data_IF_764044406168
#
_entry.id   IF_764044406168
#
_cell.length_a   1.000
_cell.length_b   1.000
_cell.length_c   1.000
_cell.angle_alpha   90.00
_cell.angle_beta   90.00
_cell.angle_gamma   90.00
#
_symmetry.space_group_name_H-M   'P 1'
#
loop_
_entity.id
_entity.type
_entity.pdbx_description
1 polymer ?
#
# COMPACT_ATOMS: atom_id res chain seq x y z
N UNK A 1 9.85 64.88 17.42
CA UNK A 1 9.39 63.66 17.36
C UNK A 1 9.83 62.38 16.33
N UNK A 2 10.55 61.68 16.94
CA UNK A 2 10.97 60.80 15.96
C UNK A 2 10.64 59.10 15.57
N UNK A 3 10.21 58.85 14.23
CA UNK A 3 9.02 58.02 14.03
C UNK A 3 10.51 56.59 14.55
N UNK A 4 9.92 55.50 15.35
CA UNK A 4 10.61 54.35 15.02
C UNK A 4 10.77 53.41 14.04
N UNK A 5 12.32 53.35 13.49
CA UNK A 5 12.39 52.88 12.27
C UNK A 5 12.92 51.55 12.60
N UNK A 6 12.37 50.09 12.78
CA UNK A 6 12.33 49.18 12.53
C UNK A 6 14.01 48.66 11.95
N UNK A 7 15.48 48.46 12.52
CA UNK A 7 16.82 48.59 12.33
C UNK A 7 16.49 47.52 11.38
N UNK A 8 17.77 47.54 10.26
CA UNK A 8 17.67 46.42 9.42
C UNK A 8 18.57 45.15 9.53
N UNK A 9 19.63 45.53 10.82
CA UNK A 9 19.75 44.18 11.64
C UNK A 9 18.83 43.41 12.55
N UNK A 10 17.56 43.88 12.52
CA UNK A 10 16.85 43.27 13.35
C UNK A 10 15.76 42.35 12.13
N UNK A 11 15.85 42.65 10.73
CA UNK A 11 15.05 42.09 9.38
C UNK A 11 16.22 40.87 8.65
N UNK A 12 17.90 41.22 9.35
CA UNK A 12 18.91 40.32 9.51
C UNK A 12 18.43 39.00 10.14
N UNK A 13 18.15 39.03 11.05
CA UNK A 13 17.60 37.69 12.18
C UNK A 13 16.95 36.98 11.77
N UNK A 14 15.94 37.20 10.81
CA UNK A 14 14.68 36.15 10.50
C UNK A 14 15.01 35.43 9.17
N UNK A 15 16.47 35.41 8.74
CA UNK A 15 16.59 34.81 7.29
C UNK A 15 18.25 33.70 7.83
N UNK A 16 18.53 33.30 8.60
CA UNK A 16 19.06 32.35 9.20
C UNK A 16 18.59 31.39 10.04
N UNK A 17 17.73 30.56 9.82
CA UNK A 17 17.64 29.29 10.69
C UNK A 17 17.11 27.92 9.50
N UNK A 18 18.22 27.93 8.44
CA UNK A 18 18.39 27.54 7.88
C UNK A 18 20.59 26.64 8.12
N UNK A 19 19.95 25.34 8.67
CA UNK A 19 21.59 24.86 8.95
C UNK A 19 21.90 24.84 10.36
N UNK A 20 21.56 23.55 10.95
CA UNK A 20 22.99 22.78 11.93
C UNK A 20 22.48 21.80 12.98
N UNK A 21 21.39 20.57 12.53
CA UNK A 21 21.53 19.42 13.43
C UNK A 21 21.26 18.38 12.52
N UNK A 22 22.02 18.09 12.10
CA UNK A 22 22.60 16.55 11.63
C UNK A 22 22.75 15.83 13.22
N UNK A 23 21.70 15.62 13.85
CA UNK A 23 21.47 14.60 14.82
C UNK A 23 21.36 13.22 14.28
N UNK A 24 22.20 12.33 14.40
CA UNK A 24 22.08 11.23 14.07
C UNK A 24 21.54 10.52 15.40
N UNK A 25 20.04 10.85 15.48
CA UNK A 25 18.96 10.44 16.28
C UNK A 25 17.71 10.55 15.63
N UNK A 26 17.29 9.78 14.62
CA UNK A 26 16.40 9.60 13.75
C UNK A 26 14.93 10.31 14.47
N UNK A 27 14.86 11.38 14.13
CA UNK A 27 13.63 11.98 14.34
C UNK A 27 12.62 11.82 13.38
N UNK A 28 11.88 10.47 13.38
CA UNK A 28 10.91 9.98 12.21
C UNK A 28 10.10 11.01 12.57
N UNK A 29 9.96 12.06 11.58
CA UNK A 29 8.49 12.64 11.70
C UNK A 29 7.73 12.24 10.97
N UNK A 30 7.14 11.28 11.78
CA UNK A 30 5.52 11.01 11.25
C UNK A 30 4.69 11.79 10.24
N UNK A 31 5.24 11.30 9.04
CA UNK A 31 4.28 12.21 8.01
C UNK A 31 2.87 12.43 8.59
N UNK A 32 2.33 13.01 8.34
CA UNK A 32 0.66 13.31 8.76
C UNK A 32 0.18 12.04 8.30
N UNK A 33 -0.97 11.24 9.19
CA UNK A 33 -1.33 9.80 8.75
C UNK A 33 -2.25 10.58 7.59
N UNK A 34 -2.00 9.62 6.04
CA UNK A 34 -3.24 9.66 5.26
C UNK A 34 -4.68 8.90 5.90
N UNK A 35 -5.07 9.78 6.46
CA UNK A 35 -6.24 8.84 7.24
C UNK A 35 -7.06 8.46 6.37
N UNK A 36 -6.94 7.09 5.74
CA UNK A 36 -7.74 6.19 4.98
C UNK A 36 -8.75 5.34 5.94
N UNK A 37 -10.09 6.06 5.60
CA UNK A 37 -11.26 5.76 6.58
C UNK A 37 -12.35 4.49 6.01
N UNK A 38 -11.90 3.95 4.65
CA UNK A 38 -12.65 2.82 4.16
C UNK A 38 -12.21 1.96 3.23
N UNK A 39 -12.81 1.30 2.61
CA UNK A 39 -12.42 0.18 1.30
C UNK A 39 -12.08 1.33 0.11
N UNK A 40 -12.76 2.04 -0.35
CA UNK A 40 -12.53 3.39 -1.47
C UNK A 40 -11.62 3.90 -1.12
N UNK A 41 -11.10 4.60 -0.49
CA UNK A 41 -10.00 5.07 -0.09
C UNK A 41 -8.45 4.32 -0.44
N UNK A 42 -8.35 3.23 0.39
CA UNK A 42 -7.72 1.94 0.72
C UNK A 42 -7.49 1.45 -1.10
N UNK A 43 -8.27 1.03 -2.03
CA UNK A 43 -8.48 0.75 -3.04
C UNK A 43 -8.17 1.94 -3.91
N UNK A 44 -8.67 3.36 -3.56
CA UNK A 44 -7.80 4.31 -4.06
C UNK A 44 -6.23 4.61 -4.16
N UNK A 45 -5.69 4.09 -2.84
CA UNK A 45 -4.22 4.10 -2.89
C UNK A 45 -3.74 3.35 -2.88
N UNK A 46 -4.25 1.94 -3.12
CA UNK A 46 -3.22 0.63 -3.78
C UNK A 46 -3.50 1.25 -5.15
N UNK A 47 -4.00 1.37 -6.38
CA UNK A 47 -3.88 1.53 -7.17
C UNK A 47 -2.61 2.76 -7.85
N UNK A 48 -2.46 3.73 -6.62
CA UNK A 48 -1.28 4.95 -7.01
C UNK A 48 -0.13 4.75 -6.85
N UNK A 49 0.83 5.76 -7.07
CA UNK A 49 2.25 5.11 -7.18
C UNK A 49 2.96 5.85 -5.82
N UNK A 50 1.93 6.39 -4.91
CA UNK A 50 2.56 7.18 -3.62
C UNK A 50 2.95 5.76 -2.96
N UNK A 51 4.32 5.26 -2.84
CA UNK A 51 4.83 4.11 -1.93
C UNK A 51 4.15 4.08 -0.65
N UNK A 52 4.03 5.57 0.34
CA UNK A 52 3.66 5.63 1.31
C UNK A 52 2.40 5.04 1.85
N UNK A 53 1.64 5.98 0.91
CA UNK A 53 0.27 5.33 1.02
C UNK A 53 -0.13 3.71 0.39
N UNK A 54 0.79 3.55 -0.47
CA UNK A 54 0.36 1.99 -0.91
C UNK A 54 0.44 1.18 0.79
N UNK A 55 1.60 1.28 1.36
CA UNK A 55 1.34 0.83 2.37
C UNK A 55 0.76 0.98 3.42
N UNK A 56 0.37 2.23 3.62
CA UNK A 56 -0.67 2.64 4.96
C UNK A 56 -2.00 2.20 4.30
N UNK A 57 -1.97 1.54 3.06
CA UNK A 57 -3.30 1.16 2.67
C UNK A 57 -3.65 -0.71 2.92
N UNK A 58 -2.12 -1.08 3.00
CA UNK A 58 -1.80 -2.53 3.05
C UNK A 58 -1.89 -2.43 4.25
N UNK A 59 -1.73 -2.14 5.04
CA UNK A 59 -1.79 -2.28 6.48
C UNK A 59 -3.64 -2.55 7.16
N UNK A 60 -4.17 -0.65 6.25
CA UNK A 60 -5.38 -1.01 6.70
C UNK A 60 -6.32 -2.46 5.84
N UNK A 61 -5.93 -2.90 5.00
CA UNK A 61 -6.91 -3.41 4.27
C UNK A 61 -6.69 -4.46 5.05
N UNK A 62 -5.89 -5.49 5.70
CA UNK A 62 -6.06 -6.34 6.94
C UNK A 62 -6.85 -6.11 7.84
N UNK A 63 -7.32 -4.61 8.28
CA UNK A 63 -8.44 -4.97 9.19
C UNK A 63 -9.78 -4.81 8.56
N UNK A 64 -10.09 -4.73 7.58
CA UNK A 64 -11.58 -4.63 7.22
C UNK A 64 -12.12 -5.65 6.83
N UNK A 65 -13.20 -5.98 7.44
CA UNK A 65 -14.08 -6.37 7.70
C UNK A 65 -13.75 -7.56 6.66
N UNK A 66 -14.36 -9.07 6.44
CA UNK A 66 -13.55 -9.62 5.40
C UNK A 66 -14.77 -9.23 4.20
N UNK A 67 -15.35 -8.85 4.39
CA UNK A 67 -16.48 -8.45 3.11
C UNK A 67 -16.32 -7.54 2.18
N UNK A 68 -15.94 -6.85 2.83
CA UNK A 68 -15.44 -5.54 2.23
C UNK A 68 -13.49 -5.50 1.75
N UNK A 69 -12.72 -6.81 2.74
CA UNK A 69 -11.66 -6.95 2.07
C UNK A 69 -11.57 -7.68 0.65
N UNK A 70 -12.23 -8.92 0.96
CA UNK A 70 -12.88 -9.56 -0.28
C UNK A 70 -13.22 -8.45 -1.82
N UNK A 71 -14.08 -7.38 -1.05
CA UNK A 71 -14.37 -6.74 -2.65
C UNK A 71 -13.43 -5.85 -3.28
N UNK A 72 -12.53 -5.53 -2.32
CA UNK A 72 -11.67 -4.83 -2.71
C UNK A 72 -10.09 -5.53 -3.61
N UNK A 73 -9.60 -6.82 -3.05
CA UNK A 73 -9.36 -7.29 -3.50
C UNK A 73 -9.61 -7.78 -5.05
N UNK A 74 -11.23 -8.04 -5.25
CA UNK A 74 -11.72 -8.13 -6.47
C UNK A 74 -11.30 -7.05 -7.65
N UNK A 75 -11.80 -5.86 -6.93
CA UNK A 75 -12.04 -4.47 -7.79
C UNK A 75 -10.11 -4.65 -8.41
N UNK A 76 -9.59 -4.66 -7.40
CA UNK A 76 -8.00 -4.27 -7.78
C UNK A 76 -7.50 -5.55 -8.89
N UNK A 77 -7.91 -6.59 -8.79
CA UNK A 77 -7.69 -7.64 -9.93
C UNK A 77 -8.83 -7.64 -11.02
N UNK A 78 -9.77 -6.61 -10.96
CA UNK A 78 -10.37 -6.51 -12.39
C UNK A 78 -9.80 -5.09 -12.66
N UNK A 79 -9.41 -4.04 -11.98
CA UNK A 79 -9.29 -2.61 -12.62
C UNK A 79 -7.50 -2.53 -12.32
N UNK A 80 -6.75 -3.15 -11.84
CA UNK A 80 -5.20 -2.99 -11.46
C UNK A 80 -4.26 -2.97 -12.73
N UNK A 81 -3.53 -2.46 -12.24
CA UNK A 81 -2.15 -2.65 -13.33
C UNK A 81 -1.46 -3.84 -12.87
N UNK A 82 -0.25 -4.27 -13.55
CA UNK A 82 -0.13 -6.10 -13.23
C UNK A 82 0.52 -5.91 -11.92
N UNK A 83 1.41 -5.14 -11.68
CA UNK A 83 1.97 -5.45 -9.76
C UNK A 83 0.72 -5.09 -8.93
N UNK A 84 -0.31 -4.27 -9.10
CA UNK A 84 -1.22 -3.81 -8.27
C UNK A 84 -2.56 -5.37 -8.42
N UNK A 85 -2.34 -6.26 -9.65
CA UNK A 85 -3.32 -7.18 -9.67
C UNK A 85 -2.61 -8.39 -8.85
N UNK A 86 -1.27 -8.10 -9.03
CA UNK A 86 -0.13 -9.78 -8.14
C UNK A 86 -0.53 -9.41 -7.00
N UNK A 87 -0.54 -7.71 -6.31
CA UNK A 87 -0.70 -7.68 -4.93
C UNK A 87 -2.07 -8.39 -4.78
N UNK A 88 -2.96 -8.35 -5.12
CA UNK A 88 -4.19 -8.65 -4.84
C UNK A 88 -4.08 -10.27 -4.65
N UNK A 89 -3.48 -10.79 -5.31
CA UNK A 89 -3.20 -12.29 -5.53
C UNK A 89 -3.28 -12.74 -4.31
N UNK A 90 -1.14 -11.93 -3.59
CA UNK A 90 -0.61 -12.19 -3.01
C UNK A 90 -1.70 -12.20 -1.63
N UNK A 91 -2.34 -10.82 -1.61
CA UNK A 91 -3.41 -10.65 -0.07
C UNK A 91 -4.38 -11.60 -0.48
N UNK A 92 -5.27 -11.91 -1.44
CA UNK A 92 -5.99 -13.46 -1.43
C UNK A 92 -5.78 -14.34 -0.62
N UNK A 93 -4.65 -14.84 -0.75
CA UNK A 93 -3.83 -15.98 -0.01
C UNK A 93 -3.83 -15.95 1.74
N UNK A 94 -4.30 -14.69 2.11
CA UNK A 94 -4.44 -14.42 3.56
C UNK A 94 -6.17 -14.75 3.97
N UNK A 95 -6.78 -15.21 3.21
CA UNK A 95 -8.29 -15.60 2.96
C UNK A 95 -8.39 -16.84 3.18
N UNK A 96 -8.99 -17.79 3.50
CA UNK A 96 -9.59 -19.26 3.72
C UNK A 96 -9.56 -19.72 2.06
N UNK A 97 -8.88 -20.67 1.92
CA UNK A 97 -8.97 -21.72 0.95
C UNK A 97 -10.03 -21.77 -0.17
N UNK A 98 -11.22 -22.09 0.62
CA UNK A 98 -12.59 -22.14 0.21
C UNK A 98 -13.51 -20.52 -0.31
N UNK A 99 -13.05 -19.34 -0.15
CA UNK A 99 -12.72 -17.78 -0.41
C UNK A 99 -11.66 -17.89 -2.14
N UNK A 100 -10.45 -18.24 -1.79
CA UNK A 100 -9.69 -17.64 -2.41
C UNK A 100 -9.34 -18.73 -4.28
N UNK A 101 -9.77 -20.22 -3.89
CA UNK A 101 -9.07 -20.91 -4.65
C UNK A 101 -10.35 -20.69 -6.20
N UNK A 102 -11.36 -20.69 -5.94
CA UNK A 102 -12.11 -20.22 -7.27
C UNK A 102 -11.71 -19.02 -7.68
N UNK A 103 -11.52 -17.59 -6.93
CA UNK A 103 -10.80 -16.96 -7.58
C UNK A 103 -9.58 -16.92 -8.76
N UNK A 104 -8.28 -17.25 -7.81
CA UNK A 104 -7.47 -18.05 -8.47
C UNK A 104 -7.59 -19.22 -9.61
N UNK A 105 -8.66 -19.39 -9.62
CA UNK A 105 -8.74 -20.87 -10.65
C UNK A 105 -8.58 -19.97 -12.19
N UNK A 106 -9.78 -18.61 -11.34
CA UNK A 106 -10.00 -17.91 -12.92
C UNK A 106 -9.07 -16.80 -13.10
N UNK A 107 -8.31 -16.69 -12.28
CA UNK A 107 -7.21 -15.64 -12.56
C UNK A 107 -6.32 -16.25 -13.45
N UNK A 108 -5.91 -17.73 -12.63
CA UNK A 108 -4.82 -18.67 -13.70
C UNK A 108 -5.09 -19.09 -15.49
N UNK A 109 -6.62 -18.96 -15.17
CA UNK A 109 -7.12 -18.92 -16.57
C UNK A 109 -6.75 -17.81 -17.53
N UNK A 110 -7.02 -16.67 -17.27
CA UNK A 110 -7.89 -15.36 -17.88
C UNK A 110 -6.82 -13.87 -17.28
N UNK A 111 -5.91 -14.25 -16.71
CA UNK A 111 -5.40 -13.31 -16.55
C UNK A 111 -4.82 -12.04 -17.72
N UNK A 112 -4.52 -11.13 -18.48
CA UNK A 112 -3.84 -11.03 -19.01
C UNK A 112 -2.25 -11.04 -18.97
N UNK A 113 -1.73 -10.87 -18.06
CA UNK A 113 -0.29 -10.64 -17.93
C UNK A 113 0.05 -12.67 -17.39
N UNK A 114 0.86 -13.09 -18.18
CA UNK A 114 1.28 -14.73 -18.13
C UNK A 114 2.36 -14.67 -16.59
N UNK A 115 2.50 -13.91 -15.87
CA UNK A 115 3.56 -13.76 -14.99
C UNK A 115 2.36 -14.17 -13.92
N UNK A 116 1.37 -13.16 -13.56
CA UNK A 116 0.09 -13.59 -12.71
C UNK A 116 -0.53 -15.09 -12.86
N UNK A 117 -0.81 -15.37 -14.26
CA UNK A 117 -1.40 -16.98 -14.07
C UNK A 117 -0.49 -17.43 -13.68
N UNK A 118 0.99 -18.00 -13.59
CA UNK A 118 1.75 -18.53 -13.48
C UNK A 118 1.26 -18.48 -12.06
N UNK A 119 1.47 -17.77 -11.12
CA UNK A 119 1.66 -17.10 -9.78
C UNK A 119 0.50 -17.72 -9.18
N UNK A 120 -1.14 -17.29 -10.00
CA UNK A 120 -1.88 -17.95 -9.09
C UNK A 120 -2.44 -19.60 -9.30
N UNK A 121 -1.89 -20.06 -10.29
CA UNK A 121 -1.75 -21.55 -10.68
C UNK A 121 -0.89 -22.31 -9.41
N UNK A 122 0.18 -21.47 -8.96
CA UNK A 122 1.30 -22.56 -8.51
C UNK A 122 0.66 -21.93 -7.23
N UNK A 123 -0.08 -21.01 -6.89
CA UNK A 123 -0.91 -20.70 -5.35
C UNK A 123 -1.69 -21.85 -5.02
N UNK A 124 -2.65 -22.50 -6.08
CA UNK A 124 -3.94 -22.74 -5.64
C UNK A 124 -3.11 -24.75 -6.18
N UNK A 125 -2.16 -24.87 -6.47
CA UNK A 125 -1.28 -26.21 -6.45
C UNK A 125 -1.45 -26.72 -5.49
N UNK A 126 -1.23 -28.08 -4.90
CA UNK A 126 -1.56 -28.78 -3.74
C UNK A 126 -0.08 -29.09 -3.98
N UNK A 127 0.99 -29.02 -2.54
CA UNK A 127 2.20 -28.79 -2.11
C UNK A 127 2.02 -30.57 -2.64
N UNK A 128 3.02 -31.67 -3.73
CA UNK A 128 3.02 -32.76 -3.96
C UNK A 128 3.26 -33.16 -2.33
N UNK A 129 1.98 -34.57 -2.15
CA UNK A 129 2.21 -34.72 -0.57
C UNK A 129 3.11 -35.98 -0.42
N UNK A 130 4.62 -35.30 -0.18
CA UNK A 130 5.57 -35.97 0.08
C UNK A 130 5.18 -37.29 1.02
N UNK A 131 4.83 -38.32 0.91
CA UNK A 131 4.08 -39.40 1.45
C UNK A 131 5.68 -40.65 1.66
N UNK A 132 6.09 -40.22 3.02
CA UNK A 132 7.32 -40.98 3.26
C UNK A 132 7.67 -42.26 2.91
N UNK A 133 8.31 -43.25 2.46
CA UNK A 133 8.48 -44.50 2.22
C UNK A 133 8.09 -45.46 2.85
#
# INVERSE_FOLDING_TARGET
MRKPGISPVLLLLAAIAASLAFSCAGTIVESPDVKLEGPEQIKAALKGDDFRKKNQAREKLATLDPADRLAVLQDLLKEGDAPTRLLAVAELLNLAPEVYTPILTDVAANDPDPEIREFAAAAIEPEPSVTPP
#
